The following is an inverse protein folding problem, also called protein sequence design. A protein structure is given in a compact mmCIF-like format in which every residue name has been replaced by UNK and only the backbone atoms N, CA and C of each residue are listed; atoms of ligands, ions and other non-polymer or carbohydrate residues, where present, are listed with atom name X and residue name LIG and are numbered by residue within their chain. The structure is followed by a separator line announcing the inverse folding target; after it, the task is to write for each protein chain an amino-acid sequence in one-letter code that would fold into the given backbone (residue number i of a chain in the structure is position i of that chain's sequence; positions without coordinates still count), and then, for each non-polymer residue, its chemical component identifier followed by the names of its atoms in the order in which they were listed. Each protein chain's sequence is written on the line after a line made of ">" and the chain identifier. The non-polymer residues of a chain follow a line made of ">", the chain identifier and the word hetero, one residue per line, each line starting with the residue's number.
data_IF_453836097383
#
_entry.id   IF_453836097383
#
_cell.length_a   1.000
_cell.length_b   1.000
_cell.length_c   1.000
_cell.angle_alpha   90.00
_cell.angle_beta   90.00
_cell.angle_gamma   90.00
#
_symmetry.space_group_name_H-M   'P 1'
#
loop_
_entity.id
_entity.type
_entity.pdbx_description
1 polymer ?
#
# COMPACT_ATOMS: atom_id res chain seq x y z
N UNK A 1 -4.82 -4.38 15.97
CA UNK A 1 -3.94 -4.49 14.42
C UNK A 1 -4.22 -6.22 13.88
N UNK A 2 -4.05 -7.11 14.78
CA UNK A 2 -4.22 -8.35 14.19
C UNK A 2 -5.49 -9.03 13.63
N UNK A 3 -6.70 -7.97 14.68
CA UNK A 3 -8.32 -8.10 13.96
C UNK A 3 -8.50 -7.36 12.98
N UNK A 4 -7.78 -5.97 12.79
CA UNK A 4 -7.99 -5.29 11.21
C UNK A 4 -7.26 -6.41 9.88
N UNK A 5 -5.93 -6.91 10.54
CA UNK A 5 -5.48 -7.79 9.40
C UNK A 5 -6.38 -8.93 8.76
N UNK A 6 -7.02 -9.30 9.63
CA UNK A 6 -7.68 -10.87 9.48
C UNK A 6 -8.82 -9.88 8.69
N UNK A 7 -9.42 -8.87 8.85
CA UNK A 7 -10.57 -8.29 8.65
C UNK A 7 -10.38 -8.00 7.13
N UNK A 8 -9.40 -7.60 6.53
CA UNK A 8 -8.27 -7.30 4.97
C UNK A 8 -8.83 -9.08 4.24
N UNK A 9 -8.76 -10.13 4.89
CA UNK A 9 -9.21 -11.04 4.11
C UNK A 9 -10.71 -11.39 3.10
N UNK A 10 -11.14 -10.30 3.91
CA UNK A 10 -12.86 -10.13 3.24
C UNK A 10 -12.46 -9.67 1.57
N UNK A 11 -11.53 -9.87 0.99
CA UNK A 11 -11.14 -9.16 -0.40
C UNK A 11 -10.37 -10.47 -0.90
N UNK A 12 -10.63 -11.98 -0.63
CA UNK A 12 -9.83 -12.81 -1.44
C UNK A 12 -11.28 -13.56 -1.95
N UNK A 13 -11.34 -13.48 -3.04
CA UNK A 13 -12.68 -13.72 -3.65
C UNK A 13 -12.03 -15.96 -3.57
N UNK A 14 -11.31 -15.93 -3.68
CA UNK A 14 -10.81 -17.70 -3.53
C UNK A 14 -11.23 -18.05 -2.25
N UNK A 15 -11.20 -17.47 -1.35
CA UNK A 15 -11.90 -17.90 -0.02
C UNK A 15 -13.40 -17.83 -0.14
N UNK A 16 -13.94 -17.25 -0.62
CA UNK A 16 -15.60 -16.81 -1.02
C UNK A 16 -16.31 -17.96 -1.36
N UNK A 17 -17.76 -18.17 -0.31
CA UNK A 17 -18.56 -19.49 -0.98
C UNK A 17 -19.54 -19.23 -2.06
N UNK A 18 -19.11 -20.43 -2.57
CA UNK A 18 -20.02 -20.78 -4.20
C UNK A 18 -21.75 -20.38 -3.65
N UNK A 19 -22.32 -20.49 -2.34
CA UNK A 19 -23.59 -20.51 -2.86
C UNK A 19 -24.07 -18.96 -2.37
N UNK A 20 -24.79 -18.39 -3.32
CA UNK A 20 -25.45 -17.40 -3.36
C UNK A 20 -26.05 -16.71 -1.69
N UNK A 21 -26.36 -17.44 -1.14
CA UNK A 21 -27.73 -17.41 -0.28
C UNK A 21 -26.08 -17.10 0.98
N UNK A 22 -25.03 -17.70 1.00
CA UNK A 22 -24.18 -17.44 2.72
C UNK A 22 -23.09 -16.53 1.82
N UNK A 23 -23.14 -15.97 0.64
CA UNK A 23 -22.51 -15.10 0.19
C UNK A 23 -22.71 -13.90 0.55
N UNK A 24 -24.28 -13.42 0.43
CA UNK A 24 -25.02 -12.43 0.66
C UNK A 24 -24.28 -11.74 1.98
N UNK A 25 -24.61 -12.50 3.45
CA UNK A 25 -24.45 -12.67 4.56
C UNK A 25 -22.74 -12.47 4.96
N UNK A 26 -21.88 -13.13 3.87
CA UNK A 26 -20.19 -13.18 4.51
C UNK A 26 -19.29 -12.01 4.43
N UNK A 27 -18.68 -12.26 5.69
CA UNK A 27 -18.24 -11.51 6.26
C UNK A 27 -18.41 -9.68 6.57
N UNK A 28 -19.76 -9.52 6.59
CA UNK A 28 -20.27 -8.44 7.06
C UNK A 28 -19.73 -8.02 8.48
N UNK A 29 -19.08 -8.56 8.99
CA UNK A 29 -18.58 -7.96 10.99
C UNK A 29 -16.96 -7.65 10.25
N UNK A 30 -16.64 -8.37 9.44
CA UNK A 30 -15.47 -7.51 9.08
C UNK A 30 -15.78 -6.30 7.96
N UNK A 31 -16.36 -6.36 6.74
CA UNK A 31 -16.67 -5.62 6.84
C UNK A 31 -17.17 -4.10 7.72
N UNK A 32 -17.86 -4.17 8.78
CA UNK A 32 -17.97 -2.97 9.61
C UNK A 32 -17.02 -2.75 10.84
N UNK A 33 -15.93 -3.79 10.98
CA UNK A 33 -15.03 -3.19 11.51
C UNK A 33 -14.18 -2.61 10.71
N UNK A 34 -13.99 -2.48 9.68
CA UNK A 34 -13.12 -1.54 8.75
C UNK A 34 -13.88 -0.46 8.78
N UNK A 35 -14.94 -0.26 8.34
CA UNK A 35 -15.65 1.02 8.58
C UNK A 35 -15.70 1.27 9.45
N UNK A 36 -15.76 1.09 11.27
CA UNK A 36 -15.04 2.01 12.21
C UNK A 36 -14.37 2.13 12.27
N UNK A 37 -13.26 1.80 11.51
CA UNK A 37 -11.91 2.05 11.55
C UNK A 37 -11.67 3.36 10.76
N UNK A 38 -12.13 3.32 9.86
CA UNK A 38 -11.42 4.02 8.30
C UNK A 38 -12.96 5.09 8.13
N UNK A 39 -14.54 5.22 8.89
CA UNK A 39 -15.37 6.15 8.81
C UNK A 39 -14.96 7.31 9.50
N UNK A 40 -14.29 6.97 10.51
CA UNK A 40 -13.93 8.29 11.70
C UNK A 40 -12.79 8.97 10.95
N UNK A 41 -13.30 10.72 11.41
CA UNK A 41 -12.51 11.53 11.20
C UNK A 41 -11.43 11.56 12.31
N UNK A 42 -10.77 10.25 13.31
CA UNK A 42 -10.33 10.16 13.99
C UNK A 42 -8.68 10.53 13.81
N UNK A 43 -8.19 10.86 12.70
CA UNK A 43 -7.37 11.35 12.34
C UNK A 43 -7.15 12.71 12.01
N UNK A 44 -6.36 13.26 12.54
CA UNK A 44 -6.40 14.45 12.92
C UNK A 44 -5.87 15.72 12.13
N UNK A 45 -5.74 15.35 10.81
CA UNK A 45 -5.94 16.01 9.52
C UNK A 45 -7.21 15.84 8.42
N UNK A 46 -7.87 14.55 8.46
CA UNK A 46 -9.40 14.49 8.05
C UNK A 46 -10.31 15.02 8.57
N UNK A 47 -10.95 15.83 7.73
CA UNK A 47 -12.25 16.68 7.73
C UNK A 47 -13.89 15.68 7.62
N UNK A 48 -13.23 14.71 6.56
CA UNK A 48 -13.82 13.25 6.43
C UNK A 48 -13.26 12.34 6.38
N UNK A 49 -14.43 11.59 6.93
CA UNK A 49 -13.95 10.04 6.92
C UNK A 49 -13.28 9.85 5.81
N UNK A 50 -12.29 8.61 5.77
CA UNK A 50 -11.72 8.19 3.98
C UNK A 50 -12.92 7.44 3.33
N UNK A 51 -13.71 6.78 4.04
CA UNK A 51 -14.81 6.21 3.56
C UNK A 51 -16.30 6.56 4.01
N UNK A 52 -17.19 6.40 3.34
CA UNK A 52 -18.50 6.86 3.41
C UNK A 52 -18.93 5.42 3.62
N UNK A 53 -19.80 5.35 4.86
CA UNK A 53 -20.63 4.03 5.83
C UNK A 53 -21.58 3.50 4.88
N UNK A 54 -22.43 4.73 4.60
CA UNK A 54 -23.85 3.93 4.52
C UNK A 54 -23.43 3.64 2.85
N UNK A 55 -22.79 4.42 1.99
CA UNK A 55 -22.43 3.99 0.33
C UNK A 55 -21.44 2.53 0.19
N UNK A 56 -20.78 2.36 1.17
CA UNK A 56 -19.85 1.35 1.06
C UNK A 56 -20.54 -0.16 1.66
N UNK A 57 -21.31 -0.02 2.27
CA UNK A 57 -22.98 -1.09 2.65
C UNK A 57 -23.52 -1.76 1.66
N UNK A 58 -23.86 -0.67 0.42
CA UNK A 58 -24.77 -0.50 -0.63
C UNK A 58 -23.78 -1.29 -1.79
N UNK A 59 -22.88 -0.59 -1.96
CA UNK A 59 -21.74 -1.36 -2.75
C UNK A 59 -21.39 -2.53 -2.42
N UNK A 60 -20.85 -3.01 -1.40
CA UNK A 60 -20.20 -4.08 -0.71
C UNK A 60 -21.64 -5.33 -1.56
N UNK A 61 -22.57 -5.28 -1.05
CA UNK A 61 -23.09 -6.61 -2.07
C UNK A 61 -23.17 -6.66 -3.31
N UNK A 62 -23.48 -5.61 -4.37
CA UNK A 62 -23.18 -5.83 -5.75
C UNK A 62 -21.82 -5.65 -6.33
N UNK A 63 -20.55 -5.30 -5.68
CA UNK A 63 -19.80 -5.76 -5.59
C UNK A 63 -19.43 -7.44 -5.35
N UNK A 64 -19.69 -7.73 -4.53
CA UNK A 64 -19.59 -9.65 -4.14
C UNK A 64 -20.27 -9.97 -5.18
N UNK A 65 -21.61 -9.84 -5.82
CA UNK A 65 -22.00 -10.68 -6.83
C UNK A 65 -21.64 -10.15 -8.01
N UNK A 66 -20.73 -8.90 -8.73
CA UNK A 66 -19.87 -8.77 -9.98
C UNK A 66 -18.80 -9.43 -9.57
N UNK A 67 -17.76 -9.25 -8.67
CA UNK A 67 -16.52 -10.32 -8.32
C UNK A 67 -17.24 -12.17 -8.38
N UNK A 68 -18.57 -12.61 -7.92
CA UNK A 68 -18.55 -13.89 -7.69
C UNK A 68 -19.09 -14.21 -9.36
N UNK A 69 -19.62 -13.60 -10.21
CA UNK A 69 -20.14 -14.01 -11.27
C UNK A 69 -19.10 -13.62 -12.46
N UNK A 70 -17.89 -12.96 -12.68
CA UNK A 70 -17.14 -12.51 -13.42
C UNK A 70 -16.13 -13.11 -13.06
N UNK A 71 -15.17 -13.00 -11.65
CA UNK A 71 -13.65 -13.50 -11.70
C UNK A 71 -13.31 -14.48 -10.53
N UNK A 72 -14.64 -15.17 -10.18
CA UNK A 72 -14.08 -16.63 -9.81
C UNK A 72 -12.87 -17.48 -9.33
N UNK A 73 -12.60 -17.24 -10.92
CA UNK A 73 -11.34 -18.40 -10.92
C UNK A 73 -10.10 -17.39 -10.87
N UNK A 74 -10.03 -15.89 -11.45
CA UNK A 74 -8.36 -14.77 -10.96
C UNK A 74 -8.32 -14.96 -9.59
N UNK A 75 -6.82 -15.19 -9.38
CA UNK A 75 -6.23 -14.65 -8.00
C UNK A 75 -6.30 -13.29 -7.86
N UNK A 76 -5.89 -12.92 -6.61
CA UNK A 76 -5.94 -11.28 -6.46
C UNK A 76 -5.06 -10.86 -7.43
N UNK A 77 -3.85 -11.07 -7.13
CA UNK A 77 -3.04 -10.02 -8.11
C UNK A 77 -3.79 -9.87 -9.46
N UNK A 78 -4.31 -10.83 -10.31
CA UNK A 78 -4.64 -10.24 -11.69
C UNK A 78 -5.96 -9.38 -11.43
N UNK A 79 -6.74 -9.66 -10.10
CA UNK A 79 -8.20 -9.07 -10.18
C UNK A 79 -7.91 -7.70 -9.65
N UNK A 80 -6.89 -7.23 -9.19
CA UNK A 80 -6.82 -6.03 -8.42
C UNK A 80 -6.82 -4.96 -9.58
N UNK A 81 -5.88 -4.96 -10.73
CA UNK A 81 -5.45 -4.33 -11.52
C UNK A 81 -7.24 -4.25 -12.32
N UNK A 82 -7.90 -4.96 -13.04
CA UNK A 82 -9.23 -5.13 -13.18
C UNK A 82 -10.30 -4.48 -12.27
N UNK A 83 -10.22 -4.45 -11.11
CA UNK A 83 -10.92 -3.91 -10.55
C UNK A 83 -10.52 -2.63 -10.26
N UNK A 84 -9.54 -2.03 -10.08
CA UNK A 84 -9.20 -0.39 -9.72
C UNK A 84 -9.21 0.14 -11.32
N UNK A 85 -8.56 -0.36 -12.40
CA UNK A 85 -9.27 -0.14 -13.77
C UNK A 85 -10.56 0.26 -14.47
N UNK A 86 -11.47 -1.23 -14.01
CA UNK A 86 -12.67 -0.76 -14.86
C UNK A 86 -13.94 -0.55 -13.48
N UNK A 87 -13.93 -0.71 -12.55
CA UNK A 87 -14.82 -0.78 -11.48
C UNK A 87 -14.64 0.60 -10.60
N UNK A 88 -13.51 1.65 -10.54
CA UNK A 88 -13.59 2.71 -9.66
C UNK A 88 -14.71 3.93 -9.76
N UNK A 89 -15.88 3.81 -10.72
CA UNK A 89 -16.55 4.72 -11.09
C UNK A 89 -17.73 3.80 -10.28
N UNK A 90 -18.10 2.78 -10.15
CA UNK A 90 -19.35 2.16 -9.60
C UNK A 90 -18.93 2.00 -8.05
N UNK A 91 -18.05 1.54 -7.79
CA UNK A 91 -17.22 1.43 -6.55
C UNK A 91 -16.49 1.99 -5.61
N UNK A 92 -16.66 3.69 -5.62
CA UNK A 92 -15.87 3.98 -5.26
C UNK A 92 -15.65 4.16 -3.75
N UNK A 93 -15.84 4.07 -3.12
CA UNK A 93 -15.75 3.58 -1.32
C UNK A 93 -15.16 2.22 -1.31
N UNK A 94 -15.74 1.08 -2.25
CA UNK A 94 -14.50 -0.13 -2.16
C UNK A 94 -13.62 0.11 -2.66
N UNK A 95 -13.08 0.91 -3.52
CA UNK A 95 -11.98 0.76 -4.19
C UNK A 95 -10.93 1.59 -3.05
N UNK A 96 -11.35 2.74 -2.44
CA UNK A 96 -10.71 3.45 -1.23
C UNK A 96 -10.26 2.54 -0.40
N UNK A 97 -11.07 1.52 0.02
CA UNK A 97 -11.20 0.70 1.05
C UNK A 97 -9.58 -0.31 0.90
N UNK A 98 -9.87 -1.22 -0.73
CA UNK A 98 -8.68 -1.73 -1.42
C UNK A 98 -7.25 -0.96 -1.28
N UNK A 99 -7.22 0.18 -2.07
CA UNK A 99 -6.21 0.83 -1.60
C UNK A 99 -5.42 1.17 -0.34
N UNK A 100 -6.03 1.40 0.36
CA UNK A 100 -5.82 1.25 1.85
C UNK A 100 -4.88 -0.09 2.82
N UNK A 101 -5.36 -0.90 2.21
CA UNK A 101 -5.46 -2.38 3.06
C UNK A 101 -4.31 -2.93 2.01
N UNK A 102 -4.02 -2.84 0.56
CA UNK A 102 -3.13 -3.18 0.03
C UNK A 102 -2.11 -2.21 0.02
N UNK A 103 -2.42 -0.80 0.41
CA UNK A 103 -1.08 -0.05 0.56
C UNK A 103 -0.48 -0.68 2.17
N UNK A 104 -0.53 -1.39 3.08
CA UNK A 104 -0.37 -2.04 4.36
C UNK A 104 0.71 -2.91 3.88
N UNK A 105 1.89 -3.19 4.42
CA UNK A 105 2.54 -4.74 4.32
C UNK A 105 1.78 -5.92 5.25
N UNK A 106 1.40 -6.67 4.57
CA UNK A 106 1.25 -7.54 5.16
C UNK A 106 1.90 -8.66 5.50
N UNK A 107 3.37 -8.17 5.37
CA UNK A 107 4.60 -9.09 6.55
C UNK A 107 5.94 -8.27 7.00
N UNK A 108 6.43 -8.72 8.17
CA UNK A 108 7.38 -7.99 8.82
C UNK A 108 9.04 -8.39 7.63
N UNK A 109 8.88 -8.90 6.52
CA UNK A 109 9.93 -9.09 5.77
C UNK A 109 10.22 -8.11 5.32
N UNK A 110 9.91 -7.18 4.49
CA UNK A 110 10.66 -6.10 4.38
C UNK A 110 11.10 -4.84 5.39
N UNK A 111 10.63 -4.94 6.29
CA UNK A 111 11.15 -4.35 7.37
C UNK A 111 12.83 -5.27 8.08
N UNK A 112 12.22 -6.42 8.44
CA UNK A 112 13.80 -7.68 8.25
C UNK A 112 15.08 -7.47 7.09
N UNK A 113 14.59 -7.25 6.32
CA UNK A 113 15.25 -6.82 5.13
C UNK A 113 16.23 -5.51 5.50
N UNK A 114 15.11 -4.52 5.59
CA UNK A 114 15.75 -3.12 5.81
C UNK A 114 16.68 -3.20 7.12
N UNK A 115 16.22 -3.71 8.15
CA UNK A 115 17.45 -3.93 9.51
C UNK A 115 18.76 -4.69 8.79
N UNK A 116 18.38 -5.99 8.14
CA UNK A 116 19.53 -6.57 7.58
C UNK A 116 20.90 -5.25 6.15
N UNK A 117 20.14 -4.69 5.66
CA UNK A 117 20.71 -3.15 5.25
C UNK A 117 21.15 -2.46 5.76
N UNK A 118 20.72 -2.66 6.94
CA UNK A 118 21.37 -1.63 7.75
C UNK A 118 22.34 -1.91 8.72
N UNK A 119 22.43 -3.39 9.17
CA UNK A 119 23.33 -3.71 10.19
C UNK A 119 24.73 -3.65 9.22
N UNK A 120 24.76 -4.47 7.49
CA UNK A 120 25.76 -4.03 6.84
C UNK A 120 25.75 -2.85 6.60
N UNK A 121 25.28 -1.50 6.30
CA UNK A 121 25.94 -0.02 6.82
C UNK A 121 26.37 0.53 8.39
N UNK A 122 25.36 0.00 8.82
CA UNK A 122 26.53 0.04 10.25
C UNK A 122 26.52 -1.19 11.03
N UNK A 123 28.30 -1.14 10.83
CA UNK A 123 28.71 -2.29 11.47
C UNK A 123 29.65 -2.04 12.83
N UNK A 124 29.89 -2.89 13.15
CA UNK A 124 30.61 -2.21 14.86
C UNK A 124 31.75 -1.37 14.81
N UNK A 125 32.73 -1.28 13.28
CA UNK A 125 33.70 -0.42 13.36
C UNK A 125 32.96 0.86 12.67
N UNK A 126 31.27 1.32 11.94
CA UNK A 126 31.17 2.11 11.19
C UNK A 126 29.81 2.21 12.59
N UNK A 127 29.91 2.87 13.39
CA UNK A 127 28.50 2.79 14.28
C UNK A 127 27.93 4.11 14.57
N UNK A 128 28.99 5.14 14.28
CA UNK A 128 28.43 6.91 14.93
C UNK A 128 27.58 7.59 13.54
N UNK A 129 27.12 6.77 12.36
CA UNK A 129 26.74 7.50 11.03
C UNK A 129 25.12 8.31 11.85
N UNK A 130 25.12 9.32 11.18
CA UNK A 130 24.00 10.12 11.59
C UNK A 130 22.56 10.00 11.19
N UNK A 131 21.44 9.96 11.53
CA UNK A 131 20.03 9.52 11.04
C UNK A 131 19.55 10.04 9.94
N UNK A 132 20.34 10.96 9.29
CA UNK A 132 20.31 11.85 7.82
C UNK A 132 20.88 10.76 6.78
N UNK A 133 22.36 10.64 7.22
CA UNK A 133 23.10 10.24 6.20
C UNK A 133 22.74 8.52 6.60
N UNK A 134 22.28 8.15 7.27
CA UNK A 134 22.01 6.78 7.06
C UNK A 134 20.23 6.50 6.72
N UNK A 135 20.08 7.42 6.72
CA UNK A 135 18.50 7.57 5.97
C UNK A 135 18.50 7.57 4.37
N UNK A 136 19.33 8.33 4.11
CA UNK A 136 19.65 8.63 2.21
C UNK A 136 21.03 7.28 1.81
N UNK A 137 21.48 6.14 2.48
CA UNK A 137 22.12 5.29 2.56
C UNK A 137 21.30 4.03 2.19
N UNK A 138 19.95 3.86 3.25
CA UNK A 138 19.27 2.96 3.67
C UNK A 138 18.35 2.71 1.92
N UNK A 139 17.93 4.28 1.93
CA UNK A 139 16.68 4.31 0.52
C UNK A 139 17.81 4.07 -0.34
N UNK A 140 18.97 4.66 -0.85
CA UNK A 140 20.05 4.12 -1.78
C UNK A 140 20.18 2.14 -1.92
N UNK A 141 19.99 2.23 -0.57
CA UNK A 141 20.34 0.21 -0.14
C UNK A 141 18.98 -0.79 -0.53
N UNK A 142 17.78 -0.05 -0.51
CA UNK A 142 16.73 -0.52 -0.73
C UNK A 142 16.01 -0.44 -1.94
N UNK A 143 16.51 0.62 -3.01
CA UNK A 143 15.94 0.40 -4.11
C UNK A 143 16.70 -0.81 -4.81
N UNK A 144 15.75 -1.62 -5.36
CA UNK A 144 16.03 -2.78 -6.32
C UNK A 144 16.12 -2.24 -7.80
N UNK A 145 17.70 -1.21 -8.03
CA UNK A 145 17.84 -1.22 -9.40
C UNK A 145 19.12 -1.93 -9.74
N UNK A 146 19.23 -2.14 -10.50
CA UNK A 146 21.00 -2.95 -11.02
C UNK A 146 21.59 -1.86 -11.00
N UNK A 147 22.82 -1.47 -10.74
CA UNK A 147 23.88 -0.92 -10.97
C UNK A 147 24.22 -0.50 -12.25
N UNK A 148 23.56 -1.57 -12.94
CA UNK A 148 23.80 -1.85 -14.47
C UNK A 148 22.79 -0.73 -15.20
N UNK A 149 22.08 -0.37 -14.73
CA UNK A 149 20.60 -0.02 -15.03
C UNK A 149 20.49 1.73 -14.92
N UNK A 150 21.49 1.87 -14.13
CA UNK A 150 21.64 2.96 -13.59
C UNK A 150 22.53 4.03 -14.13
N UNK A 151 21.85 5.07 -14.53
CA UNK A 151 22.19 5.91 -15.60
C UNK A 151 23.27 7.46 -14.94
N UNK A 152 24.83 7.11 -14.77
CA UNK A 152 25.50 7.72 -13.90
C UNK A 152 26.33 9.18 -14.69
N UNK A 153 25.80 9.01 -16.04
CA UNK A 153 25.98 10.35 -16.93
C UNK A 153 24.80 11.45 -16.40
N UNK A 154 23.70 10.41 -15.68
CA UNK A 154 22.22 11.94 -15.73
C UNK A 154 22.93 12.49 -14.23
N UNK A 155 23.62 11.36 -13.06
CA UNK A 155 23.59 11.86 -11.97
C UNK A 155 24.36 12.58 -11.77
N UNK A 156 25.83 12.48 -12.81
CA UNK A 156 27.17 13.50 -12.87
C UNK A 156 26.73 14.98 -13.56
N UNK A 157 25.57 14.76 -14.33
CA UNK A 157 25.04 16.48 -14.79
C UNK A 157 24.41 17.02 -14.22
N UNK A 158 23.32 15.92 -13.39
CA UNK A 158 22.68 16.45 -11.87
C UNK A 158 23.33 17.43 -10.79
N UNK A 159 24.16 16.46 -10.25
CA UNK A 159 25.15 17.09 -9.50
C UNK A 159 26.34 18.05 -9.50
N UNK A 160 26.90 18.11 -11.25
CA UNK A 160 27.64 19.38 -11.73
C UNK A 160 26.64 21.21 -11.38
N UNK A 161 25.67 20.60 -12.46
CA UNK A 161 24.52 21.73 -11.77
C UNK A 161 24.37 22.57 -10.66
N UNK A 162 24.38 21.36 -9.96
CA UNK A 162 23.94 21.33 -8.05
C UNK A 162 25.09 22.40 -7.78
N UNK A 163 26.24 22.26 -8.26
CA UNK A 163 27.31 22.61 -7.66
C UNK A 163 27.96 24.12 -8.40
N UNK A 164 27.22 24.24 -9.37
CA UNK A 164 27.55 25.55 -10.38
C UNK A 164 26.41 26.17 -9.57
N UNK A 165 25.43 26.27 -9.23
CA UNK A 165 24.34 27.00 -8.78
C UNK A 165 24.66 27.00 -7.39
N UNK A 166 25.42 26.63 -6.47
CA UNK A 166 26.11 27.05 -4.99
C UNK A 166 27.12 28.05 -5.43
N UNK A 167 27.62 27.65 -6.39
CA UNK A 167 29.00 28.81 -6.31
C UNK A 167 28.80 30.47 -7.06
N UNK A 168 27.76 30.75 -8.10
CA UNK A 168 26.66 31.91 -8.36
C UNK A 168 26.43 32.34 -7.10
N UNK A 169 25.41 32.08 -6.04
CA UNK A 169 24.65 32.60 -5.11
C UNK A 169 25.66 33.12 -3.93
N UNK A 170 27.06 32.62 -4.00
CA UNK A 170 28.50 32.91 -3.17
C UNK A 170 28.87 34.16 -3.66
N UNK A 171 28.43 34.78 -4.85
CA UNK A 171 28.84 36.00 -5.04
C UNK A 171 28.17 37.23 -5.43
#
# INVERSE_FOLDING_TARGET
>A
MILLLNSMQILNPNKWPKDKKILQNYRELELEELIKVYEKSHWPNYLNGIIDADKIRQEWNLFKEVVSSNYQNLDVNNLLPIIFDQHQEFYPNIIKLLEIIYSIPFSSIECERGFSKQNLIKTSHRNRINNDTLHLFLSISLVDKNINEYDFEKALNIWSTMVQTSRRIQK
#
